data_IF_671384898032
#
_entry.id   IF_671384898032
#
_cell.length_a   1.000
_cell.length_b   1.000
_cell.length_c   1.000
_cell.angle_alpha   90.00
_cell.angle_beta   90.00
_cell.angle_gamma   90.00
#
_symmetry.space_group_name_H-M   'P 1'
#
loop_
_entity.id
_entity.type
_entity.pdbx_description
1 polymer ?
#
# COMPACT_ATOMS: atom_id res chain seq x y z
N UNK A 1 -19.28 11.68 19.64
CA UNK A 1 -20.36 9.97 19.78
C UNK A 1 -19.49 9.32 18.74
N UNK A 2 -18.54 8.43 19.36
CA UNK A 2 -17.73 7.33 18.62
C UNK A 2 -18.22 6.86 17.54
N UNK A 3 -17.92 6.62 16.62
CA UNK A 3 -17.73 5.24 15.47
C UNK A 3 -17.13 4.83 15.82
N UNK A 4 -16.92 3.25 16.33
CA UNK A 4 -16.08 1.72 15.85
C UNK A 4 -16.23 1.58 14.47
N UNK A 5 -14.84 1.44 14.33
CA UNK A 5 -14.51 0.54 12.97
C UNK A 5 -15.05 -0.70 13.14
N UNK A 6 -16.21 -1.48 12.17
CA UNK A 6 -16.06 -2.69 12.53
C UNK A 6 -15.14 -4.10 11.95
N UNK A 7 -14.75 -4.74 12.51
CA UNK A 7 -14.12 -5.78 11.96
C UNK A 7 -14.95 -6.66 11.25
N UNK A 8 -13.93 -7.25 10.21
CA UNK A 8 -14.35 -8.49 9.48
C UNK A 8 -15.28 -9.57 10.08
N UNK A 9 -16.62 -9.68 9.98
CA UNK A 9 -17.68 -10.41 10.63
C UNK A 9 -17.48 -11.17 9.64
N UNK A 10 -16.94 -12.49 9.48
CA UNK A 10 -17.99 -13.74 8.80
C UNK A 10 -18.73 -13.90 9.64
N UNK A 11 -19.97 -13.69 9.32
CA UNK A 11 -21.15 -14.54 9.66
C UNK A 11 -21.18 -16.15 9.36
N UNK A 12 -20.50 -16.83 10.31
CA UNK A 12 -21.29 -18.83 10.09
C UNK A 12 -22.94 -18.46 10.57
N UNK A 13 -23.22 -18.19 8.49
CA UNK A 13 -24.38 -18.32 9.36
C UNK A 13 -24.86 -20.09 9.55
N UNK A 14 -25.34 -20.58 10.73
CA UNK A 14 -25.93 -21.59 10.86
C UNK A 14 -27.14 -22.25 10.00
N UNK A 15 -26.48 -22.27 9.07
CA UNK A 15 -27.65 -23.60 7.86
C UNK A 15 -27.05 -23.72 6.54
N UNK A 16 -26.34 -24.54 6.21
CA UNK A 16 -26.06 -25.47 5.39
C UNK A 16 -25.57 -24.74 4.04
N UNK A 17 -25.21 -23.40 3.90
CA UNK A 17 -24.87 -22.87 2.66
C UNK A 17 -23.50 -22.40 2.76
N UNK A 18 -22.54 -21.75 2.08
CA UNK A 18 -21.56 -20.95 1.76
C UNK A 18 -21.81 -19.87 1.24
N UNK A 19 -22.19 -18.57 1.52
CA UNK A 19 -21.93 -17.31 0.83
C UNK A 19 -20.80 -17.06 0.37
N UNK A 20 -20.71 -17.01 -0.88
CA UNK A 20 -18.99 -16.89 -1.57
C UNK A 20 -19.07 -15.40 -1.07
N UNK A 21 -17.83 -15.01 -0.11
CA UNK A 21 -16.57 -13.75 0.30
C UNK A 21 -17.48 -12.78 0.21
N UNK A 22 -18.18 -11.99 1.21
CA UNK A 22 -18.06 -10.83 1.23
C UNK A 22 -17.00 -9.94 1.20
N UNK A 23 -16.93 -9.52 0.02
CA UNK A 23 -15.54 -8.40 -0.30
C UNK A 23 -16.00 -6.99 -0.17
N UNK A 24 -16.19 -6.44 1.09
CA UNK A 24 -16.22 -5.33 1.22
C UNK A 24 -14.90 -4.71 0.58
N UNK A 25 -15.15 -4.30 -0.55
CA UNK A 25 -13.93 -3.36 -1.16
C UNK A 25 -14.44 -2.12 -1.42
N UNK A 26 -13.78 -1.22 -0.70
CA UNK A 26 -13.81 0.00 -1.70
C UNK A 26 -12.88 0.08 -2.29
N UNK A 27 -13.33 0.54 -3.68
CA UNK A 27 -13.04 0.61 -5.19
C UNK A 27 -12.50 -0.19 -5.94
N UNK A 28 -12.88 0.11 -7.01
CA UNK A 28 -12.96 -0.90 -8.74
C UNK A 28 -11.77 -1.85 -7.94
N UNK A 29 -12.56 -2.91 -8.80
CA UNK A 29 -11.57 -4.52 -8.64
C UNK A 29 -11.85 -5.21 -10.31
N UNK A 30 -10.73 -6.68 -9.89
CA UNK A 30 -11.57 -7.54 -11.36
C UNK A 30 -11.39 -8.82 -10.45
N UNK A 31 -12.11 -9.40 -9.70
CA UNK A 31 -11.91 -10.77 -8.75
C UNK A 31 -12.58 -11.81 -9.44
N UNK A 32 -11.39 -13.24 -9.52
CA UNK A 32 -11.22 -14.45 -10.31
C UNK A 32 -11.25 -15.42 -8.93
N UNK A 33 -12.14 -16.48 -8.80
CA UNK A 33 -12.28 -17.12 -7.96
C UNK A 33 -11.56 -18.58 -8.33
N UNK A 34 -10.69 -18.99 -7.62
CA UNK A 34 -9.89 -20.62 -7.77
C UNK A 34 -10.12 -21.46 -6.94
N UNK A 35 -10.60 -22.36 -7.38
CA UNK A 35 -10.84 -23.95 -5.90
C UNK A 35 -9.94 -24.42 -6.59
N UNK A 36 -9.11 -24.97 -5.58
CA UNK A 36 -7.74 -25.97 -5.55
C UNK A 36 -8.15 -27.28 -5.09
N UNK A 37 -7.70 -29.00 -6.06
CA UNK A 37 -8.33 -29.55 -5.02
C UNK A 37 -6.64 -30.18 -4.78
N UNK A 38 -7.21 -30.21 -3.30
CA UNK A 38 -5.55 -30.61 -2.70
C UNK A 38 -5.10 -32.45 -2.50
N UNK A 39 -5.76 -33.33 -3.08
CA UNK A 39 -4.82 -34.54 -2.93
C UNK A 39 -3.21 -34.04 -3.92
N UNK A 40 -2.74 -34.78 -2.72
CA UNK A 40 -1.33 -34.65 -2.62
C UNK A 40 -0.51 -35.61 -3.70
N UNK A 41 -0.98 -35.94 -4.72
CA UNK A 41 -1.09 -37.31 -5.36
C UNK A 41 -1.70 -36.93 -7.03
N UNK A 42 -2.74 -35.99 -7.07
CA UNK A 42 -4.01 -35.92 -8.21
C UNK A 42 -4.49 -34.79 -8.23
N UNK A 43 -3.91 -33.60 -9.34
CA UNK A 43 -4.40 -32.38 -9.40
C UNK A 43 -5.35 -32.51 -10.94
N UNK A 44 -6.54 -33.38 -10.32
CA UNK A 44 -7.46 -33.54 -12.16
C UNK A 44 -8.47 -32.92 -11.78
N UNK A 45 -8.97 -32.72 -11.04
CA UNK A 45 -10.44 -30.93 -11.18
C UNK A 45 -10.09 -30.08 -10.65
N UNK A 46 -9.94 -29.05 -11.76
CA UNK A 46 -10.20 -27.58 -10.55
C UNK A 46 -11.13 -26.72 -11.27
N UNK A 47 -12.15 -25.77 -10.34
CA UNK A 47 -12.76 -25.05 -10.43
C UNK A 47 -12.41 -23.84 -10.88
N UNK A 48 -12.34 -23.54 -11.75
CA UNK A 48 -11.94 -21.63 -12.72
C UNK A 48 -12.63 -21.02 -12.71
N UNK A 49 -13.15 -20.06 -12.19
CA UNK A 49 -14.14 -19.03 -12.18
C UNK A 49 -13.32 -17.83 -12.80
N UNK A 50 -13.64 -17.50 -14.64
CA UNK A 50 -13.06 -16.43 -14.87
C UNK A 50 -13.98 -14.90 -15.10
N UNK A 51 -13.54 -13.78 -14.46
CA UNK A 51 -14.66 -12.97 -14.32
C UNK A 51 -13.03 -11.81 -16.15
N UNK A 52 -13.46 -11.28 -17.03
CA UNK A 52 -12.89 -10.16 -17.84
C UNK A 52 -13.53 -9.05 -17.77
N UNK A 53 -12.35 -8.08 -17.50
CA UNK A 53 -13.30 -6.66 -17.42
C UNK A 53 -14.15 -6.51 -16.03
N UNK A 54 -14.37 -6.65 -15.17
CA UNK A 54 -14.73 -6.67 -13.80
C UNK A 54 -14.36 -4.88 -13.69
N UNK A 55 -15.61 -4.17 -13.30
CA UNK A 55 -15.45 -2.91 -12.54
C UNK A 55 -16.32 -2.67 -11.48
N UNK A 56 -15.61 -2.35 -10.17
CA UNK A 56 -16.00 -1.86 -9.15
C UNK A 56 -16.36 -0.38 -8.87
N UNK A 57 -17.80 -0.19 -8.89
CA UNK A 57 -18.60 0.95 -8.50
C UNK A 57 -18.84 1.19 -6.52
N UNK A 58 -18.74 2.21 -6.23
CA UNK A 58 -20.22 2.66 -4.99
C UNK A 58 -21.12 1.78 -5.36
N UNK A 59 -21.82 2.00 -6.64
CA UNK A 59 -23.32 1.10 -6.49
C UNK A 59 -23.02 -0.20 -7.08
N UNK A 60 -21.82 -0.62 -7.27
CA UNK A 60 -21.90 -1.70 -7.94
C UNK A 60 -20.27 -2.87 -7.27
N UNK A 61 -20.30 -2.43 -6.12
CA UNK A 61 -19.53 -3.01 -5.07
C UNK A 61 -19.43 -4.96 -4.97
N UNK A 62 -20.61 -5.63 -5.78
CA UNK A 62 -20.17 -7.27 -5.55
C UNK A 62 -20.33 -7.12 -7.49
N UNK A 63 -19.07 -8.33 -7.55
CA UNK A 63 -19.26 -8.89 -8.97
C UNK A 63 -18.78 -10.62 -8.72
N UNK A 64 -19.43 -11.45 -9.47
CA UNK A 64 -19.36 -12.88 -8.99
C UNK A 64 -20.19 -13.89 -10.13
N UNK A 65 -20.14 -15.11 -9.53
CA UNK A 65 -21.53 -16.04 -10.18
C UNK A 65 -22.62 -16.21 -8.48
N UNK A 66 -23.62 -15.22 -8.57
CA UNK A 66 -25.26 -15.92 -7.95
C UNK A 66 -24.53 -17.43 -7.41
N UNK A 67 -23.80 -18.45 -7.83
CA UNK A 67 -24.56 -19.58 -7.54
C UNK A 67 -23.81 -20.17 -6.44
N UNK A 68 -24.40 -21.01 -5.83
CA UNK A 68 -24.32 -21.94 -4.56
C UNK A 68 -23.73 -22.81 -5.09
N UNK A 69 -22.87 -23.55 -4.42
CA UNK A 69 -22.19 -25.25 -4.30
C UNK A 69 -22.61 -25.99 -3.13
N UNK A 70 -23.24 -26.40 -2.99
CA UNK A 70 -23.85 -27.35 -2.18
C UNK A 70 -21.80 -28.23 -1.45
N UNK A 71 -22.03 -27.90 -0.13
CA UNK A 71 -20.93 -28.88 0.66
C UNK A 71 -20.85 -30.23 0.23
N UNK A 72 -21.99 -30.92 -0.30
CA UNK A 72 -21.75 -32.65 -0.23
C UNK A 72 -21.69 -32.47 -1.76
N UNK A 73 -21.59 -31.67 -2.44
CA UNK A 73 -21.38 -31.53 -3.74
C UNK A 73 -19.84 -31.81 -3.83
N UNK A 74 -18.93 -30.55 -3.13
CA UNK A 74 -17.71 -30.48 -3.01
C UNK A 74 -16.75 -31.69 -2.68
N UNK A 75 -17.61 -32.31 -1.33
CA UNK A 75 -16.92 -33.52 -0.78
C UNK A 75 -16.94 -34.95 -1.77
N UNK A 76 -18.47 -35.04 -2.77
CA UNK A 76 -18.64 -36.09 -3.76
C UNK A 76 -17.77 -35.87 -4.79
N UNK A 77 -16.91 -35.09 -5.26
CA UNK A 77 -16.35 -34.41 -6.24
C UNK A 77 -14.33 -33.98 -5.95
N UNK A 78 -14.25 -34.71 -4.29
CA UNK A 78 -12.90 -34.80 -3.88
C UNK A 78 -12.15 -33.72 -3.92
N UNK A 79 -13.19 -32.18 -4.05
CA UNK A 79 -12.71 -31.02 -3.57
C UNK A 79 -12.56 -30.59 -2.23
N UNK A 80 -13.41 -31.61 -0.78
CA UNK A 80 -12.69 -31.57 0.60
C UNK A 80 -12.02 -32.28 0.69
N UNK A 81 -10.60 -32.31 1.92
CA UNK A 81 -9.87 -32.74 2.29
C UNK A 81 -10.81 -34.07 3.40
N UNK A 82 -10.15 -35.00 3.74
CA UNK A 82 -10.31 -36.26 4.51
C UNK A 82 -11.03 -35.61 6.32
N UNK A 83 -10.81 -34.42 6.75
CA UNK A 83 -10.86 -33.16 7.66
C UNK A 83 -12.15 -32.43 7.45
N UNK A 84 -12.79 -32.52 6.34
CA UNK A 84 -13.76 -31.58 5.83
C UNK A 84 -13.36 -29.87 5.47
N UNK A 85 -11.96 -29.91 5.48
CA UNK A 85 -11.09 -28.70 4.51
C UNK A 85 -11.29 -28.68 3.37
N UNK A 86 -11.27 -27.62 2.71
CA UNK A 86 -10.71 -27.50 1.26
C UNK A 86 -10.31 -25.91 0.96
N UNK A 87 -9.87 -25.49 -0.48
CA UNK A 87 -8.85 -23.99 -0.38
C UNK A 87 -9.71 -23.40 -1.43
N UNK A 88 -9.86 -22.27 -1.24
CA UNK A 88 -10.33 -20.91 -2.46
C UNK A 88 -8.89 -20.51 -2.33
N UNK A 89 -9.07 -20.19 -3.60
CA UNK A 89 -8.35 -19.33 -3.56
C UNK A 89 -9.04 -17.95 -4.58
N UNK A 90 -8.06 -16.76 -4.26
CA UNK A 90 -9.02 -15.53 -5.08
C UNK A 90 -7.62 -15.23 -5.63
N UNK A 91 -7.78 -14.88 -7.15
CA UNK A 91 -6.38 -13.82 -8.16
C UNK A 91 -7.00 -12.93 -8.89
N UNK A 92 -6.65 -11.93 -8.25
CA UNK A 92 -6.81 -10.41 -8.94
C UNK A 92 -5.85 -10.36 -9.74
N UNK A 93 -5.67 -9.87 -10.88
CA UNK A 93 -5.17 -9.36 -12.25
C UNK A 93 -5.34 -7.73 -12.73
N UNK A 94 -3.85 -7.02 -12.70
CA UNK A 94 -4.16 -5.86 -13.31
C UNK A 94 -5.33 -4.62 -12.55
N UNK A 95 -5.15 -4.64 -11.48
CA UNK A 95 -5.96 -3.91 -10.68
C UNK A 95 -5.55 -2.50 -11.10
N UNK A 96 -6.76 -1.50 -10.91
CA UNK A 96 -6.41 -0.43 -11.20
C UNK A 96 -7.40 0.77 -10.56
N UNK A 97 -7.19 1.30 -9.33
CA UNK A 97 -7.92 1.74 -8.81
C UNK A 97 -7.97 3.61 -8.86
N UNK A 98 -9.18 4.10 -9.53
CA UNK A 98 -9.05 5.55 -10.47
C UNK A 98 -10.55 6.48 -9.70
N UNK A 99 -9.89 7.19 -9.12
CA UNK A 99 -10.90 8.50 -9.40
C UNK A 99 -11.38 9.28 -10.11
N UNK A 100 -12.58 9.83 -10.37
CA UNK A 100 -13.13 10.61 -11.45
C UNK A 100 -14.09 11.69 -11.07
N UNK A 101 -13.79 12.81 -11.10
CA UNK A 101 -14.78 14.21 -11.30
C UNK A 101 -14.66 15.01 -12.16
N UNK A 102 -15.75 15.86 -11.99
CA UNK A 102 -16.10 17.25 -12.83
C UNK A 102 -15.81 18.74 -11.46
N UNK A 103 -14.53 18.97 -11.75
CA UNK A 103 -14.55 20.73 -10.95
C UNK A 103 -15.64 21.18 -11.97
N UNK A 104 -16.04 22.39 -11.50
CA UNK A 104 -16.85 23.45 -11.81
C UNK A 104 -15.40 24.49 -12.05
N UNK A 105 -15.83 25.44 -13.07
CA UNK A 105 -14.44 26.04 -13.51
C UNK A 105 -14.94 27.78 -13.13
N UNK A 106 -14.66 28.84 -12.44
CA UNK A 106 -15.28 29.88 -12.07
C UNK A 106 -15.39 30.96 -13.14
N UNK A 107 -16.44 31.67 -12.99
CA UNK A 107 -17.06 32.56 -14.15
C UNK A 107 -15.82 34.09 -14.11
N UNK A 108 -14.97 33.69 -13.14
CA UNK A 108 -14.00 35.07 -12.79
C UNK A 108 -13.06 34.70 -13.46
N UNK A 109 -12.43 33.89 -13.14
CA UNK A 109 -11.17 33.30 -13.74
C UNK A 109 -10.92 33.82 -15.83
N UNK A 110 -11.76 34.47 -15.47
CA UNK A 110 -12.08 35.17 -17.19
C UNK A 110 -11.31 36.20 -16.87
N UNK A 111 -10.99 36.69 -15.65
CA UNK A 111 -10.14 38.60 -15.32
C UNK A 111 -8.93 38.16 -15.80
N UNK A 112 -7.86 38.60 -16.64
CA UNK A 112 -6.37 38.41 -16.56
C UNK A 112 -5.63 39.16 -15.48
N UNK A 113 -6.27 39.16 -14.31
CA UNK A 113 -5.77 40.24 -13.09
C UNK A 113 -6.08 39.90 -11.93
N UNK A 114 -6.67 38.57 -12.12
CA UNK A 114 -7.05 38.30 -10.50
C UNK A 114 -6.29 36.92 -10.99
N UNK A 115 -5.20 36.37 -9.65
CA UNK A 115 -5.13 35.43 -9.45
C UNK A 115 -6.15 33.80 -8.97
N UNK A 116 -6.72 33.40 -9.88
CA UNK A 116 -8.11 32.45 -9.61
C UNK A 116 -7.96 31.66 -8.55
N UNK A 117 -8.87 31.39 -7.88
CA UNK A 117 -9.18 30.56 -6.87
C UNK A 117 -8.73 29.35 -6.84
N UNK A 118 -8.36 28.54 -5.77
CA UNK A 118 -8.11 27.22 -5.74
C UNK A 118 -9.30 26.21 -6.24
N UNK A 119 -8.95 25.66 -6.97
CA UNK A 119 -9.57 24.76 -7.04
C UNK A 119 -9.43 23.23 -6.87
N UNK A 120 -10.30 22.17 -5.96
CA UNK A 120 -10.30 21.34 -5.19
C UNK A 120 -10.82 20.55 -5.67
N UNK A 121 -10.64 18.69 -5.63
CA UNK A 121 -11.96 17.84 -6.05
C UNK A 121 -12.45 17.22 -4.56
N UNK A 122 -13.63 16.88 -4.88
CA UNK A 122 -14.51 16.23 -3.85
C UNK A 122 -12.59 15.10 -3.10
N UNK A 123 -13.12 14.41 -1.88
CA UNK A 123 -12.33 13.14 -0.83
C UNK A 123 -12.34 11.98 -1.64
N UNK A 124 -11.80 11.64 -1.97
CA UNK A 124 -11.56 9.93 -2.36
C UNK A 124 -10.81 9.03 -1.32
N UNK A 125 -11.16 7.95 -0.89
CA UNK A 125 -10.13 6.88 -0.30
C UNK A 125 -9.57 6.19 -1.09
N UNK A 126 -8.03 6.73 -0.14
CA UNK A 126 -7.44 5.15 -0.82
C UNK A 126 -5.72 4.95 0.00
N UNK A 127 -5.71 3.60 0.27
CA UNK A 127 -4.21 3.45 0.97
C UNK A 127 -4.85 3.48 2.43
N UNK A 128 -6.27 3.55 3.00
CA UNK A 128 -6.66 3.83 4.42
C UNK A 128 -6.71 5.41 4.69
N UNK A 129 -6.06 6.25 3.03
CA UNK A 129 -6.16 7.77 3.87
C UNK A 129 -7.33 8.19 2.76
N UNK A 130 -7.29 9.32 3.34
CA UNK A 130 -8.54 10.23 2.45
C UNK A 130 -7.56 11.30 1.74
N UNK A 131 -7.75 11.64 0.33
CA UNK A 131 -7.36 12.65 -0.56
C UNK A 131 -7.56 13.39 -1.35
N UNK A 132 -7.35 14.50 -1.80
CA UNK A 132 -7.80 15.36 -2.89
C UNK A 132 -7.08 15.86 -3.90
N UNK A 133 -7.38 16.13 -4.48
CA UNK A 133 -6.35 17.00 -6.16
C UNK A 133 -6.84 18.28 -5.85
N UNK A 134 -5.60 19.31 -5.94
CA UNK A 134 -6.10 20.57 -5.66
C UNK A 134 -5.72 21.23 -6.91
N UNK A 135 -6.03 22.05 -7.55
CA UNK A 135 -5.54 22.84 -8.70
C UNK A 135 -5.37 24.49 -8.34
N UNK A 136 -4.48 25.32 -8.50
CA UNK A 136 -4.20 26.87 -8.33
C UNK A 136 -3.39 27.42 -9.70
N UNK A 137 -3.37 28.60 -9.81
CA UNK A 137 -2.68 29.59 -10.81
C UNK A 137 -1.32 29.39 -10.34
N UNK A 138 -0.38 28.95 -11.58
CA UNK A 138 1.12 29.43 -10.98
C UNK A 138 1.71 30.42 -11.05
N UNK A 139 1.72 31.15 -9.83
CA UNK A 139 2.03 32.60 -9.49
C UNK A 139 3.89 32.55 -9.80
N UNK A 140 4.77 31.83 -9.99
CA UNK A 140 5.97 32.12 -10.29
C UNK A 140 6.64 32.44 -11.52
N UNK A 141 6.08 32.76 -12.49
CA UNK A 141 6.34 33.23 -14.09
C UNK A 141 5.51 34.13 -14.47
N UNK A 142 6.09 35.47 -14.87
CA UNK A 142 5.22 36.33 -15.37
C UNK A 142 5.38 35.63 -17.01
N UNK A 143 5.95 35.16 -17.53
CA UNK A 143 6.29 35.07 -18.90
C UNK A 143 5.28 33.82 -19.45
N UNK A 144 4.26 32.94 -18.69
CA UNK A 144 3.36 31.94 -18.59
C UNK A 144 2.08 32.13 -17.71
N UNK A 145 1.53 33.03 -18.54
CA UNK A 145 0.27 33.96 -17.99
C UNK A 145 -0.75 32.82 -17.50
N UNK A 146 -0.73 31.90 -17.47
CA UNK A 146 -1.93 30.35 -17.82
C UNK A 146 -1.46 29.43 -17.10
N UNK A 147 -0.45 28.88 -16.68
CA UNK A 147 -0.44 27.45 -16.26
C UNK A 147 -0.80 27.44 -15.14
N UNK A 148 -1.39 26.13 -14.46
CA UNK A 148 -1.84 25.60 -13.38
C UNK A 148 -0.69 24.68 -13.27
N UNK A 149 -0.70 25.02 -11.42
CA UNK A 149 -0.41 24.25 -10.74
C UNK A 149 -0.98 23.01 -10.10
N UNK A 150 -0.85 21.79 -9.69
CA UNK A 150 -1.71 21.02 -9.18
C UNK A 150 -0.59 19.60 -7.77
N UNK A 151 -1.30 19.75 -7.04
CA UNK A 151 -0.87 19.23 -5.61
C UNK A 151 -1.74 18.11 -5.61
N UNK A 152 -1.66 16.76 -5.25
CA UNK A 152 -2.25 15.68 -4.18
C UNK A 152 -2.05 15.96 -2.69
N UNK A 153 -2.53 16.27 -2.31
CA UNK A 153 -2.83 16.30 -0.80
C UNK A 153 -3.73 15.11 -0.14
N UNK A 154 -3.17 14.51 0.96
CA UNK A 154 -3.84 13.77 2.15
C UNK A 154 -4.62 14.77 3.00
N UNK A 155 -5.58 14.01 3.46
CA UNK A 155 -6.39 14.66 4.97
C UNK A 155 -6.28 13.89 6.02
N UNK A 156 -5.77 12.37 5.82
CA UNK A 156 -5.65 11.61 7.13
C UNK A 156 -4.51 10.68 7.40
N UNK A 157 -4.19 10.28 8.70
CA UNK A 157 -3.05 9.75 9.05
C UNK A 157 -1.73 10.30 8.51
N UNK A 158 -1.56 11.17 9.09
CA UNK A 158 -0.58 12.14 9.51
C UNK A 158 0.69 11.30 10.41
N UNK A 159 0.37 10.76 10.95
CA UNK A 159 1.62 10.22 11.87
C UNK A 159 2.67 9.61 11.40
N UNK A 160 2.73 8.94 10.31
CA UNK A 160 3.50 8.71 9.35
C UNK A 160 4.00 9.14 8.07
N UNK A 161 5.33 9.61 7.32
CA UNK A 161 5.65 9.40 6.45
C UNK A 161 4.67 8.21 5.30
N UNK A 162 3.98 9.20 4.25
CA UNK A 162 3.54 8.21 3.18
C UNK A 162 4.50 8.37 1.60
N UNK A 163 5.12 7.17 1.46
CA UNK A 163 5.11 6.78 -0.13
C UNK A 163 4.28 6.90 -0.89
N UNK A 164 3.95 7.53 -1.99
CA UNK A 164 2.63 7.69 -2.88
C UNK A 164 2.74 7.37 -4.11
N UNK A 165 1.97 6.81 -4.82
CA UNK A 165 2.76 6.71 -6.70
C UNK A 165 1.22 6.61 -7.17
N UNK A 166 0.98 7.52 -8.14
CA UNK A 166 -0.48 7.85 -8.97
C UNK A 166 0.23 8.41 -10.58
N UNK A 167 -1.08 8.30 -10.93
CA UNK A 167 -0.85 9.26 -12.38
C UNK A 167 -2.74 10.09 -12.42
N UNK A 168 -1.42 11.53 -13.27
CA UNK A 168 -3.13 12.35 -13.32
C UNK A 168 -3.35 12.55 -14.66
N UNK A 169 -4.56 12.62 -14.88
CA UNK A 169 -5.23 12.98 -16.06
C UNK A 169 -6.20 14.02 -16.15
N UNK A 170 -5.75 15.17 -17.25
CA UNK A 170 -6.68 16.61 -16.80
C UNK A 170 -7.41 16.87 -17.93
N UNK A 171 -8.71 16.89 -18.18
CA UNK A 171 -9.85 16.95 -19.44
C UNK A 171 -10.00 15.76 -20.04
N UNK A 172 -11.38 15.63 -20.84
CA UNK A 172 -11.78 14.30 -21.11
C UNK A 172 -11.04 14.09 -22.78
N UNK A 173 -10.70 14.85 -23.95
CA UNK A 173 -10.33 14.17 -25.47
C UNK A 173 -8.85 14.87 -25.05
N UNK A 174 -7.78 14.30 -25.37
CA UNK A 174 -6.08 14.60 -25.46
C UNK A 174 -6.02 15.05 -24.34
N UNK A 175 -6.61 14.54 -23.09
CA UNK A 175 -6.51 15.00 -21.48
C UNK A 175 -4.75 15.07 -21.70
N UNK A 176 -4.29 16.09 -20.68
CA UNK A 176 -3.03 16.20 -20.47
C UNK A 176 -2.76 14.61 -19.26
N UNK A 177 -1.44 14.30 -19.53
CA UNK A 177 -0.94 13.42 -19.06
C UNK A 177 -0.53 13.18 -18.03
N UNK A 178 0.10 12.79 -16.51
CA UNK A 178 1.46 13.47 -15.35
C UNK A 178 2.29 12.33 -15.40
N UNK A 179 1.99 11.30 -16.73
CA UNK A 179 2.90 9.95 -16.23
C UNK A 179 2.91 9.21 -14.63
N UNK A 180 3.43 8.36 -14.34
CA UNK A 180 3.50 7.72 -13.08
C UNK A 180 4.56 9.11 -11.96
N UNK A 181 3.79 9.62 -11.22
CA UNK A 181 4.88 10.53 -10.22
C UNK A 181 4.43 9.54 -8.84
N UNK A 182 5.79 10.02 -8.31
CA UNK A 182 6.02 9.19 -7.08
C UNK A 182 7.04 10.21 -6.21
N UNK A 183 6.05 10.44 -4.97
CA UNK A 183 6.28 11.10 -4.10
C UNK A 183 6.49 10.53 -2.52
N UNK A 184 7.28 11.41 -1.57
CA UNK A 184 7.20 11.16 -0.46
C UNK A 184 6.63 11.93 0.14
N UNK A 185 5.85 11.98 1.17
CA UNK A 185 4.80 12.99 1.64
C UNK A 185 5.31 13.04 3.29
N UNK A 186 5.62 13.94 3.85
CA UNK A 186 5.59 14.22 5.32
C UNK A 186 4.33 14.21 6.18
N UNK A 187 4.25 14.73 7.28
CA UNK A 187 3.00 14.85 7.99
C UNK A 187 2.36 16.32 7.84
N UNK A 188 2.61 16.70 6.62
CA UNK A 188 1.83 17.93 6.04
C UNK A 188 0.96 17.84 5.08
N UNK A 189 1.34 16.50 4.75
CA UNK A 189 0.09 15.70 4.06
C UNK A 189 0.15 16.24 2.09
N UNK A 190 1.06 17.67 2.20
CA UNK A 190 0.87 17.77 0.60
C UNK A 190 2.07 17.17 -0.12
N UNK A 191 1.48 16.79 -1.14
CA UNK A 191 2.43 16.63 -2.72
C UNK A 191 3.59 17.68 -2.76
N UNK A 192 4.68 17.12 -3.27
CA UNK A 192 5.14 18.44 -4.25
C UNK A 192 4.47 18.78 -5.30
N UNK A 193 4.07 20.23 -5.42
CA UNK A 193 3.69 20.55 -6.41
C UNK A 193 4.32 20.78 -7.72
N UNK A 194 3.35 20.20 -8.97
CA UNK A 194 4.31 20.06 -10.15
C UNK A 194 3.06 21.28 -11.47
N UNK A 195 3.54 21.54 -12.20
CA UNK A 195 3.12 22.91 -13.45
C UNK A 195 2.84 22.04 -14.28
N UNK A 196 1.72 22.30 -14.74
CA UNK A 196 1.04 21.89 -16.46
C UNK A 196 0.81 23.11 -17.14
N UNK A 197 1.25 22.56 -18.30
CA UNK A 197 2.02 23.84 -19.44
C UNK A 197 0.73 24.38 -19.81
N UNK A 198 -0.36 24.22 -19.73
CA UNK A 198 -1.60 24.36 -20.14
C UNK A 198 -2.52 25.24 -19.14
N UNK A 199 -3.36 25.79 -19.76
CA UNK A 199 -4.20 26.59 -18.95
C UNK A 199 -5.71 25.65 -18.70
N UNK A 200 -6.54 26.40 -17.64
CA UNK A 200 -7.81 25.14 -17.10
C UNK A 200 -8.58 25.52 -18.09
N UNK A 201 -8.88 26.48 -19.39
CA UNK A 201 -9.75 27.10 -20.42
C UNK A 201 -9.13 26.23 -21.90
N UNK A 202 -7.85 25.66 -21.62
CA UNK A 202 -7.22 24.90 -22.67
C UNK A 202 -7.89 23.49 -22.38
N UNK A 203 -7.48 23.18 -21.03
CA UNK A 203 -7.58 22.03 -20.29
C UNK A 203 -9.53 21.44 -20.57
N UNK A 204 -9.93 22.27 -19.99
CA UNK A 204 -11.41 22.20 -20.16
C UNK A 204 -12.15 22.51 -21.44
N UNK A 205 -10.86 22.90 -22.87
CA UNK A 205 -11.71 23.25 -24.02
C UNK A 205 -12.98 24.58 -24.23
N UNK A 206 -12.43 25.15 -23.20
CA UNK A 206 -14.19 26.18 -22.94
C UNK A 206 -15.39 25.85 -22.43
N UNK A 207 -15.19 24.80 -21.70
CA UNK A 207 -16.40 24.04 -20.99
C UNK A 207 -16.09 25.04 -19.03
N UNK A 208 -17.41 24.89 -19.04
CA UNK A 208 -17.40 25.46 -17.25
C UNK A 208 -16.88 24.19 -16.26
N UNK A 209 -16.69 23.10 -16.75
CA UNK A 209 -16.09 22.08 -16.19
C UNK A 209 -14.75 21.29 -16.73
N UNK A 210 -13.97 21.06 -15.82
CA UNK A 210 -12.77 20.65 -16.03
C UNK A 210 -12.64 18.62 -15.34
N UNK A 211 -12.80 17.54 -16.12
CA UNK A 211 -12.89 16.70 -15.94
C UNK A 211 -11.27 16.61 -15.23
N UNK A 212 -11.06 15.83 -14.00
CA UNK A 212 -9.78 15.26 -13.03
C UNK A 212 -9.93 13.69 -12.93
N UNK A 213 -8.87 12.95 -13.30
CA UNK A 213 -8.83 11.06 -13.07
C UNK A 213 -7.82 11.38 -12.16
N UNK A 214 -7.80 10.86 -11.40
CA UNK A 214 -6.48 10.25 -10.67
C UNK A 214 -6.49 8.37 -10.90
N UNK A 215 -5.03 7.93 -11.48
CA UNK A 215 -5.19 6.64 -10.54
C UNK A 215 -3.98 6.59 -9.72
N UNK A 216 -4.57 6.03 -8.73
CA UNK A 216 -3.39 5.51 -7.38
C UNK A 216 -3.57 4.10 -7.99
N UNK A 217 -2.20 3.90 -7.30
CA UNK A 217 -1.42 3.01 -7.88
C UNK A 217 -0.50 2.21 -6.75
N UNK A 218 0.30 2.98 -5.45
CA UNK A 218 0.85 2.59 -4.56
C UNK A 218 0.50 4.07 -3.24
N UNK A 219 0.24 3.53 -2.41
CA UNK A 219 0.33 4.27 -0.95
C UNK A 219 0.98 3.48 -0.02
N UNK A 220 2.32 4.00 0.95
CA UNK A 220 2.92 2.77 1.88
C UNK A 220 3.20 4.07 3.07
N UNK A 221 2.88 3.50 4.11
CA UNK A 221 3.02 4.03 5.49
C UNK A 221 4.56 4.34 5.72
N UNK A 222 5.90 5.01 5.68
CA UNK A 222 6.71 4.82 6.09
C UNK A 222 7.32 5.43 7.56
N UNK A 223 7.98 4.75 8.43
CA UNK A 223 8.57 4.88 9.84
C UNK A 223 10.25 5.37 9.50
N UNK A 224 10.10 6.49 9.28
CA UNK A 224 11.92 7.17 9.54
C UNK A 224 12.60 6.82 10.71
N UNK A 225 13.54 6.42 10.69
CA UNK A 225 14.53 5.96 12.27
C UNK A 225 15.69 6.48 11.80
N UNK A 226 16.59 7.03 12.83
CA UNK A 226 17.58 7.54 12.99
C UNK A 226 18.50 6.06 14.04
N UNK A 227 19.31 5.76 13.37
CA UNK A 227 20.21 4.81 14.18
C UNK A 227 21.71 5.09 14.16
N UNK A 228 22.48 4.81 15.46
CA UNK A 228 24.01 5.41 15.21
C UNK A 228 24.42 3.61 15.39
N UNK A 229 24.76 3.28 13.98
CA UNK A 229 25.40 1.77 13.75
C UNK A 229 26.44 1.41 13.76
N UNK A 230 27.13 2.33 14.42
CA UNK A 230 28.31 1.71 14.53
C UNK A 230 28.98 2.38 16.16
N UNK A 231 27.94 2.49 16.57
CA UNK A 231 27.75 2.70 19.09
C UNK A 231 27.33 1.07 19.27
N UNK A 232 27.92 -0.13 19.19
CA UNK A 232 27.12 -0.84 20.08
C UNK A 232 26.25 -0.88 21.07
N UNK A 233 26.12 0.48 21.53
CA UNK A 233 25.31 0.60 22.84
C UNK A 233 24.38 1.31 22.60
N UNK A 234 23.93 2.24 21.36
CA UNK A 234 22.95 2.66 20.71
C UNK A 234 22.54 2.55 19.10
N UNK A 235 22.62 0.96 18.86
CA UNK A 235 22.34 0.98 17.45
C UNK A 235 20.75 0.07 17.40
N UNK A 236 19.95 0.79 18.81
CA UNK A 236 18.39 0.25 18.41
C UNK A 236 17.85 1.34 18.42
N UNK A 237 16.56 1.67 18.05
CA UNK A 237 15.92 2.79 17.79
C UNK A 237 14.20 2.08 17.80
N UNK A 238 13.58 2.49 18.54
CA UNK A 238 11.70 2.45 18.71
C UNK A 238 11.27 3.18 17.14
N UNK A 239 10.66 2.54 16.80
CA UNK A 239 9.71 2.94 15.47
C UNK A 239 7.88 2.42 16.34
N UNK A 240 6.93 2.69 15.11
CA UNK A 240 5.72 2.05 15.61
C UNK A 240 5.62 2.13 13.88
N UNK A 241 4.23 1.32 13.75
CA UNK A 241 3.74 1.06 12.35
C UNK A 241 2.28 1.58 12.19
N UNK A 242 1.99 1.32 11.06
CA UNK A 242 0.66 2.11 10.70
C UNK A 242 -0.44 2.25 11.87
N UNK A 243 -0.65 1.36 12.56
CA UNK A 243 -1.50 0.42 13.39
C UNK A 243 -1.22 0.96 15.22
N UNK A 244 0.07 2.15 15.07
CA UNK A 244 0.47 1.96 16.05
C UNK A 244 1.22 0.92 17.55
N UNK A 245 1.74 0.32 16.66
CA UNK A 245 2.41 -1.53 17.39
C UNK A 245 3.59 -0.87 16.90
N UNK A 246 4.22 -1.04 18.37
CA UNK A 246 5.72 -0.92 18.80
C UNK A 246 6.76 -2.28 18.23
N UNK A 247 7.70 -1.54 17.40
CA UNK A 247 8.59 -2.29 17.24
C UNK A 247 9.96 -1.60 17.35
N UNK A 248 11.16 -2.82 17.19
CA UNK A 248 12.36 -2.20 17.40
C UNK A 248 13.63 -2.65 16.47
N UNK A 249 14.29 -1.69 15.55
CA UNK A 249 15.19 -1.68 14.68
C UNK A 249 16.59 -1.89 15.26
N UNK A 250 17.45 -2.76 15.31
CA UNK A 250 18.85 -3.02 15.53
C UNK A 250 19.63 -3.05 14.05
N UNK A 251 20.67 -2.41 14.37
CA UNK A 251 21.96 -2.44 13.67
C UNK A 251 22.51 -3.34 14.00
N UNK A 252 22.96 -3.98 12.84
CA UNK A 252 24.36 -4.83 13.02
C UNK A 252 25.78 -4.45 11.49
N UNK A 253 26.41 -4.14 12.44
CA UNK A 253 27.55 -3.88 11.96
C UNK A 253 28.95 -4.54 11.95
N UNK A 254 28.49 -6.37 12.70
CA UNK A 254 29.63 -7.09 12.33
C UNK A 254 30.22 -8.38 11.64
N UNK A 255 29.32 -7.78 10.59
CA UNK A 255 29.53 -8.54 9.90
C UNK A 255 30.65 -8.11 8.31
N UNK A 256 30.51 -8.08 6.91
CA UNK A 256 31.05 -7.57 6.38
C UNK A 256 30.20 -6.44 5.64
N UNK A 257 28.69 -6.84 5.75
CA UNK A 257 27.50 -5.64 4.79
C UNK A 257 26.76 -5.15 6.19
N UNK A 258 26.42 -3.98 6.09
CA UNK A 258 25.60 -3.47 6.56
C UNK A 258 23.87 -4.47 7.01
N UNK A 259 23.60 -4.67 8.58
CA UNK A 259 22.45 -5.66 8.44
C UNK A 259 21.69 -5.30 9.45
N UNK A 260 19.90 -5.11 9.46
CA UNK A 260 19.40 -4.98 10.38
C UNK A 260 18.39 -5.87 11.31
N UNK A 261 18.10 -6.18 12.23
CA UNK A 261 17.30 -6.73 12.68
C UNK A 261 15.72 -6.58 13.49
N UNK A 262 14.61 -6.26 12.74
CA UNK A 262 13.29 -5.95 13.16
C UNK A 262 12.42 -6.89 14.00
N UNK A 263 12.43 -6.05 15.48
CA UNK A 263 11.47 -6.83 16.03
C UNK A 263 10.23 -6.15 16.76
N UNK A 264 9.15 -6.96 16.80
CA UNK A 264 7.82 -6.89 16.64
C UNK A 264 7.63 -6.67 18.51
N UNK A 265 8.04 -5.54 18.92
CA UNK A 265 7.86 -5.37 20.73
C UNK A 265 6.45 -5.52 21.22
N UNK A 266 5.61 -5.70 20.79
CA UNK A 266 4.17 -5.96 21.19
C UNK A 266 3.54 -6.95 21.17
N UNK A 267 4.47 -7.96 20.41
CA UNK A 267 4.35 -9.58 20.00
C UNK A 267 2.88 -10.19 20.99
N UNK A 268 3.56 -9.67 22.42
CA UNK A 268 2.53 -10.68 23.58
C UNK A 268 1.13 -9.98 23.67
N UNK A 269 0.57 -8.93 22.81
CA UNK A 269 -0.71 -7.87 22.55
C UNK A 269 -1.04 -8.52 21.14
N UNK A 270 -0.38 -9.53 20.92
CA UNK A 270 -1.44 -10.25 19.71
C UNK A 270 -2.27 -10.84 20.48
N UNK A 271 -3.62 -10.84 19.79
CA UNK A 271 -4.40 -11.86 20.50
C UNK A 271 -4.46 -12.77 20.33
N UNK A 272 -5.01 -13.62 21.44
CA UNK A 272 -5.09 -15.15 21.51
C UNK A 272 -6.03 -15.95 20.38
N UNK A 273 -5.58 -17.32 19.37
CA UNK A 273 -6.24 -17.38 18.64
C UNK A 273 -5.90 -16.77 17.32
N UNK A 274 -5.51 -16.07 17.12
CA UNK A 274 -4.86 -14.83 15.80
C UNK A 274 -3.54 -14.79 15.74
N UNK A 275 -3.60 -14.49 14.07
CA UNK A 275 -2.49 -14.06 13.88
C UNK A 275 -2.05 -12.95 13.43
N UNK A 276 -0.83 -11.98 13.44
CA UNK A 276 -1.01 -10.89 12.53
C UNK A 276 0.09 -11.03 11.49
N UNK A 277 0.00 -10.31 10.28
CA UNK A 277 0.60 -10.81 8.99
C UNK A 277 1.35 -9.57 9.15
N UNK A 278 2.19 -9.12 8.68
CA UNK A 278 2.80 -7.99 8.34
C UNK A 278 3.81 -8.19 7.10
N UNK A 279 4.03 -7.58 6.19
CA UNK A 279 4.91 -7.30 4.79
C UNK A 279 5.36 -6.09 5.18
N UNK A 280 6.46 -5.97 4.95
CA UNK A 280 7.20 -4.64 4.94
C UNK A 280 8.81 -4.67 3.97
N UNK A 281 9.03 -3.92 3.57
CA UNK A 281 10.61 -3.38 3.13
C UNK A 281 11.59 -2.34 4.07
N UNK A 282 12.69 -2.63 4.00
CA UNK A 282 13.59 -1.53 4.65
C UNK A 282 14.63 -1.02 3.70
N UNK A 283 14.74 0.67 3.64
CA UNK A 283 15.85 1.34 2.47
C UNK A 283 16.67 1.72 3.77
N UNK A 284 17.74 2.02 3.29
CA UNK A 284 18.38 3.71 3.84
C UNK A 284 18.37 4.71 3.12
N UNK A 285 18.65 5.52 3.70
CA UNK A 285 18.42 6.86 3.14
C UNK A 285 19.51 7.61 2.95
N UNK A 286 20.26 8.14 1.95
CA UNK A 286 21.51 8.95 2.26
C UNK A 286 21.71 9.97 2.84
N UNK A 287 22.54 10.38 3.79
CA UNK A 287 22.67 11.71 4.03
C UNK A 287 23.37 12.97 3.02
N UNK A 288 24.19 12.92 2.12
CA UNK A 288 25.05 13.07 1.55
C UNK A 288 24.59 13.04 -0.43
N UNK A 289 23.88 11.80 -0.22
CA UNK A 289 23.89 11.03 -2.18
C UNK A 289 22.29 11.74 -2.18
N UNK A 290 22.20 11.14 -3.59
CA UNK A 290 20.52 10.78 -4.01
C UNK A 290 20.41 9.31 -4.36
N UNK A 291 21.07 8.13 -3.93
CA UNK A 291 20.80 7.13 -3.86
C UNK A 291 20.22 6.34 -3.06
N UNK A 292 18.63 6.30 -2.39
CA UNK A 292 17.83 5.32 -1.87
C UNK A 292 18.83 4.01 -2.40
N UNK A 293 18.59 2.95 -1.21
CA UNK A 293 19.07 1.70 -1.27
C UNK A 293 18.64 0.28 -0.30
N UNK A 294 17.62 -0.26 -0.99
CA UNK A 294 16.33 -1.18 -0.51
C UNK A 294 17.53 -2.22 -0.03
N UNK A 295 16.96 -2.85 1.16
CA UNK A 295 17.65 -4.36 1.43
C UNK A 295 17.31 -5.00 0.81
N UNK A 296 18.09 -6.21 0.61
CA UNK A 296 18.35 -7.38 -0.52
C UNK A 296 17.22 -8.16 -0.17
N UNK A 297 16.59 -9.40 -0.60
CA UNK A 297 15.65 -9.94 -0.80
C UNK A 297 13.80 -9.47 -0.34
N UNK A 298 13.91 -8.12 0.15
CA UNK A 298 12.51 -7.33 0.49
C UNK A 298 11.75 -7.89 -0.89
N UNK A 299 9.97 -8.23 -1.03
CA UNK A 299 9.52 -7.70 0.69
C UNK A 299 9.87 -8.97 1.27
N UNK A 300 9.66 -8.08 2.51
CA UNK A 300 10.01 -9.42 4.25
C UNK A 300 8.79 -9.56 4.25
N UNK A 301 8.19 -10.66 4.78
CA UNK A 301 6.77 -11.03 4.93
C UNK A 301 7.22 -12.30 6.45
N UNK A 302 6.52 -12.14 7.13
CA UNK A 302 6.38 -12.63 8.70
C UNK A 302 5.05 -12.73 9.26
N UNK A 303 4.55 -13.38 9.88
CA UNK A 303 3.33 -13.85 10.87
C UNK A 303 3.86 -13.91 11.92
N UNK A 304 3.19 -13.30 12.98
CA UNK A 304 3.44 -13.08 14.38
C UNK A 304 1.74 -13.66 15.46
N UNK A 305 2.29 -14.46 16.45
CA UNK A 305 1.15 -14.64 17.03
C UNK A 305 1.83 -14.70 18.43
N UNK A 306 0.49 -14.84 19.83
CA UNK A 306 1.18 -14.23 20.91
C UNK A 306 2.34 -14.79 21.36
N UNK A 307 3.52 -14.66 21.67
CA UNK A 307 4.64 -14.87 22.91
C UNK A 307 4.86 -14.18 23.24
N UNK A 308 6.34 -14.79 24.23
CA UNK A 308 6.90 -13.79 24.90
C UNK A 308 8.20 -12.63 24.55
N UNK A 309 8.26 -12.98 23.21
CA UNK A 309 9.26 -12.05 22.70
C UNK A 309 9.55 -12.46 21.49
N UNK A 310 9.97 -11.49 20.40
CA UNK A 310 9.97 -11.89 19.13
C UNK A 310 11.71 -11.79 19.41
N UNK A 311 12.37 -13.10 17.99
CA UNK A 311 13.70 -13.14 18.21
C UNK A 311 14.39 -12.56 16.98
N UNK A 312 13.45 -11.46 15.96
CA UNK A 312 13.60 -10.39 15.21
C UNK A 312 14.17 -11.52 14.01
N UNK A 313 13.63 -10.79 12.89
CA UNK A 313 13.74 -11.04 11.71
C UNK A 313 15.12 -9.98 11.21
N UNK A 314 15.79 -10.86 10.72
CA UNK A 314 17.64 -10.55 10.11
C UNK A 314 17.14 -10.14 8.60
N UNK A 315 17.52 -9.06 8.32
CA UNK A 315 17.85 -8.25 7.29
C UNK A 315 19.03 -7.77 6.61
N UNK A 316 19.17 -8.32 5.35
CA UNK A 316 20.75 -7.57 4.85
C UNK A 316 20.73 -6.16 4.33
N UNK A 317 21.60 -6.11 3.58
CA UNK A 317 22.04 -5.00 3.12
C UNK A 317 23.05 -5.48 1.86
N UNK A 318 23.31 -4.06 0.78
CA UNK A 318 24.70 -4.93 -0.19
C UNK A 318 25.83 -3.63 0.86
N UNK A 319 25.41 -2.75 1.63
CA UNK A 319 26.41 -1.55 2.11
C UNK A 319 27.61 -2.17 2.68
N UNK A 320 28.52 -2.28 2.27
CA UNK A 320 29.73 -2.73 2.99
C UNK A 320 30.01 -1.73 4.19
N UNK A 321 30.25 -2.60 5.74
CA UNK A 321 30.73 -1.92 6.63
C UNK A 321 31.76 -0.86 6.43
N UNK A 322 32.87 -1.18 5.50
CA UNK A 322 33.84 -0.41 5.27
C UNK A 322 33.69 0.87 4.85
N UNK A 323 32.33 1.04 3.86
CA UNK A 323 32.19 2.32 2.95
C UNK A 323 31.14 3.34 4.36
N UNK A 324 30.49 2.27 5.06
CA UNK A 324 30.12 3.50 6.43
C UNK A 324 30.82 3.75 7.58
N UNK A 325 32.31 3.11 7.59
CA UNK A 325 33.53 3.60 8.29
C UNK A 325 34.08 4.90 7.88
N UNK A 326 33.84 5.12 6.53
CA UNK A 326 34.94 5.53 5.81
C UNK A 326 34.70 7.35 6.55
N UNK A 327 35.39 7.99 6.69
CA UNK A 327 35.01 9.26 7.15
C UNK A 327 34.18 10.31 5.88
N UNK A 328 34.03 10.07 4.42
CA UNK A 328 33.87 10.45 4.22
C UNK A 328 32.75 9.85 3.34
N UNK A 329 31.75 8.90 3.80
CA UNK A 329 30.63 8.03 3.56
C UNK A 329 29.32 9.17 3.24
N UNK A 330 28.27 8.57 2.21
CA UNK A 330 27.35 9.49 2.07
C UNK A 330 26.35 8.74 2.90
N UNK A 331 26.16 8.25 3.75
CA UNK A 331 25.34 7.41 4.49
C UNK A 331 24.81 7.79 5.83
N UNK A 332 26.29 8.76 7.06
CA UNK A 332 26.40 8.73 8.75
C UNK A 332 25.92 10.66 8.24
N UNK A 333 25.25 10.86 9.03
CA UNK A 333 25.08 12.45 9.33
C UNK A 333 26.43 12.84 9.63
N UNK A 334 26.95 13.96 9.38
CA UNK A 334 27.97 14.35 9.93
C UNK A 334 27.91 14.75 11.30
N UNK A 335 26.44 15.53 11.75
CA UNK A 335 26.11 15.91 13.15
C UNK A 335 25.64 15.46 14.09
N UNK A 336 25.13 14.13 13.83
CA UNK A 336 24.72 13.14 14.73
C UNK A 336 25.04 12.20 14.94
N UNK A 337 26.22 11.35 13.87
CA UNK A 337 26.78 10.06 13.83
C UNK A 337 25.43 8.93 13.39
N UNK A 338 24.54 9.40 12.81
CA UNK A 338 23.70 8.56 12.96
C UNK A 338 23.11 8.31 10.98
N UNK A 339 22.42 7.05 10.44
CA UNK A 339 22.18 6.82 9.44
C UNK A 339 20.56 6.99 9.40
N UNK A 340 19.78 7.69 8.25
CA UNK A 340 18.39 7.53 8.20
C UNK A 340 17.98 6.39 7.97
N UNK A 341 17.26 5.50 8.22
CA UNK A 341 16.50 3.80 8.01
C UNK A 341 14.72 4.38 7.58
N UNK A 342 14.40 3.81 6.80
CA UNK A 342 13.47 3.28 6.45
C UNK A 342 12.89 2.36 6.13
N UNK A 343 11.46 2.02 7.18
CA UNK A 343 10.38 1.25 7.12
C UNK A 343 9.37 1.22 6.86
N UNK A 344 9.06 0.51 5.18
CA UNK A 344 7.99 0.64 4.53
C UNK A 344 6.98 -0.33 4.96
N UNK A 345 5.33 0.23 5.26
CA UNK A 345 4.73 -0.68 5.87
C UNK A 345 4.01 -0.72 4.82
N UNK A 346 4.54 -2.19 4.02
CA UNK A 346 3.21 -2.72 2.67
C UNK A 346 1.92 -3.18 3.27
N UNK A 347 1.83 -3.64 3.88
CA UNK A 347 0.69 -4.68 4.50
C UNK A 347 0.41 -4.61 6.35
N UNK A 348 -0.36 -5.13 7.48
CA UNK A 348 -0.41 -5.28 8.57
C UNK A 348 -1.70 -5.66 8.63
N UNK A 349 -2.31 -7.01 8.91
CA UNK A 349 -3.14 -7.23 8.95
C UNK A 349 -3.69 -8.33 10.08
N UNK A 350 -4.68 -8.27 10.87
CA UNK A 350 -5.09 -9.35 11.95
C UNK A 350 -5.49 -10.41 11.15
N UNK A 351 -5.47 -11.57 11.50
CA UNK A 351 -6.51 -13.00 11.04
C UNK A 351 -6.98 -13.71 12.25
N UNK A 352 -7.80 -14.17 12.30
CA UNK A 352 -8.71 -14.74 12.52
C UNK A 352 -8.25 -16.46 12.69
N UNK A 353 -8.00 -16.90 13.78
CA UNK A 353 -7.38 -18.32 13.83
C UNK A 353 -5.96 -18.62 13.30
N UNK A 354 -4.77 -19.68 13.97
CA UNK A 354 -3.88 -19.30 13.29
C UNK A 354 -3.69 -21.01 12.80
N UNK A 355 -4.72 -21.53 12.25
CA UNK A 355 -4.86 -22.54 10.83
C UNK A 355 -4.16 -21.66 9.55
N UNK A 356 -3.21 -20.63 9.74
CA UNK A 356 -2.56 -20.55 8.44
C UNK A 356 -1.57 -21.88 8.44
N UNK A 357 -2.15 -22.82 7.51
CA UNK A 357 -1.36 -23.98 7.89
C UNK A 357 0.27 -24.14 7.26
N UNK A 358 0.79 -24.69 7.36
CA UNK A 358 2.26 -25.57 6.26
C UNK A 358 1.67 -25.44 4.94
N UNK A 359 0.00 -25.69 4.70
CA UNK A 359 -0.30 -25.78 3.13
C UNK A 359 -0.43 -24.30 2.75
N UNK A 360 -0.89 -23.33 3.48
CA UNK A 360 -0.31 -22.17 2.97
C UNK A 360 1.04 -21.33 2.59
N UNK A 361 1.76 -21.94 2.96
CA UNK A 361 3.22 -21.77 2.97
C UNK A 361 3.77 -22.46 1.44
N UNK A 362 3.35 -23.70 1.43
CA UNK A 362 3.44 -23.97 0.48
C UNK A 362 2.83 -24.17 -1.05
N UNK A 363 1.55 -23.36 -0.99
CA UNK A 363 1.04 -22.94 -1.95
C UNK A 363 1.67 -21.42 -2.39
N UNK A 364 2.06 -20.11 -1.28
CA UNK A 364 2.90 -19.41 -1.76
C UNK A 364 4.24 -20.00 -2.56
N UNK A 365 5.23 -20.72 -1.85
CA UNK A 365 6.18 -20.98 -2.26
C UNK A 365 6.28 -22.07 -3.68
N UNK A 366 5.22 -22.51 -4.07
CA UNK A 366 4.96 -23.05 -5.24
C UNK A 366 4.37 -22.06 -5.98
N UNK A 367 4.02 -21.22 -6.29
CA UNK A 367 3.58 -20.21 -6.90
C UNK A 367 4.76 -18.84 -7.44
N UNK A 368 5.88 -19.00 -6.39
CA UNK A 368 6.85 -18.59 -6.40
C UNK A 368 7.73 -19.30 -7.68
N UNK A 369 7.98 -20.40 -7.29
CA UNK A 369 8.56 -21.48 -8.42
C UNK A 369 7.80 -21.72 -9.95
N UNK A 370 6.24 -21.45 -10.44
CA UNK A 370 5.76 -21.51 -11.05
C UNK A 370 5.67 -20.07 -11.70
N UNK A 371 6.12 -18.90 -11.15
CA UNK A 371 6.20 -18.04 -12.13
C UNK A 371 8.25 -17.73 -12.62
#
# INVERSE_FOLDING_TARGET
>A
MEREADIMQTYACEEYNIEMLHLDIMDGQQAGLLLHNAKQRSFYEKRVFHGKEGEFTYDENVKGRKTFVPLEDMAKRGFMQGNGEFLVELELRNIVSSFECYLRIPKENNSRHSYGPKMETPYFSFGLSDWSVSLFPNACTVETEDNITVQLVRHTNFDHICDVKYQLSLGDQNAYESGPVDQLLDATGNSEPFTVGASLMKLSRGRSSLKVRIEMQNVVSVSEVSINVLSRNRNRAHLYDKDKQAWMLEADASGKYLAFKLYYTDIKHVPRKNSRYVAFNLGIVPYSGNQYVRAINGPFVKYYVQDDHDDGYLIHTDIPIEEISSPDNDWVSTEDQHITVHVEWIDSQLLIYPTYHRLDDVARVHKQQMM
#
